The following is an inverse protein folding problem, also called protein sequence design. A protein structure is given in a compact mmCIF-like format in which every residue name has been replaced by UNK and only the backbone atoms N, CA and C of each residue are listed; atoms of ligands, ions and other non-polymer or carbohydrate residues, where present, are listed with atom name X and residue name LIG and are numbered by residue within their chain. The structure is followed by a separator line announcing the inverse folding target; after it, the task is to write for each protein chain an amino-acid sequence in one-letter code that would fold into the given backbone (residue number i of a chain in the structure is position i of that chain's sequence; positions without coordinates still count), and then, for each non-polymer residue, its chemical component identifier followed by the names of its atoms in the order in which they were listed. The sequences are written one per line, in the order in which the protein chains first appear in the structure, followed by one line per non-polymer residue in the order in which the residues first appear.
data_IF_980321911313
#
_entry.id   IF_980321911313
#
_cell.length_a   1.000
_cell.length_b   1.000
_cell.length_c   1.000
_cell.angle_alpha   90.00
_cell.angle_beta   90.00
_cell.angle_gamma   90.00
#
_symmetry.space_group_name_H-M   'P 1'
#
loop_
_entity.id
_entity.type
_entity.pdbx_description
1 polymer ?
#
# COMPACT_ATOMS: atom_id res chain seq x y z
N UNK A 1 0.66 -5.46 -5.74
CA UNK A 1 0.07 -4.26 -5.07
C UNK A 1 -1.31 -4.24 -5.46
N UNK A 2 -2.19 -3.48 -4.82
CA UNK A 2 -3.56 -3.75 -5.13
C UNK A 2 -4.27 -3.12 -6.05
N UNK A 3 -3.57 -1.32 -6.68
CA UNK A 3 -3.40 -0.99 -7.53
C UNK A 3 -3.39 -1.60 -9.05
N UNK A 4 -2.44 -2.42 -8.83
CA UNK A 4 -2.36 -3.35 -10.48
C UNK A 4 -3.48 -4.29 -10.84
N UNK A 5 -4.24 -4.75 -9.77
CA UNK A 5 -5.01 -5.21 -10.08
C UNK A 5 -6.39 -4.37 -10.41
N UNK A 6 -6.29 -3.19 -9.69
CA UNK A 6 -7.93 -2.35 -10.43
C UNK A 6 -7.64 -2.68 -11.70
N UNK A 7 -6.55 -2.00 -12.15
CA UNK A 7 -6.01 -1.82 -13.48
C UNK A 7 -6.56 -2.50 -14.63
N UNK A 8 -6.62 -4.05 -14.22
CA UNK A 8 -7.75 -4.78 -14.80
C UNK A 8 -9.05 -5.03 -14.94
N UNK A 9 -9.78 -4.50 -13.97
CA UNK A 9 -11.33 -4.25 -13.72
C UNK A 9 -11.81 -3.23 -14.12
N UNK A 10 -13.11 -3.18 -14.47
CA UNK A 10 -14.20 -2.15 -15.42
C UNK A 10 -15.12 -1.08 -14.22
N UNK A 11 -14.29 -0.89 -13.38
CA UNK A 11 -14.88 -0.12 -11.59
C UNK A 11 -14.92 1.10 -12.26
N UNK A 12 -15.83 2.03 -12.45
CA UNK A 12 -15.89 3.44 -12.35
C UNK A 12 -15.52 4.10 -11.01
N UNK A 13 -15.76 3.83 -9.85
CA UNK A 13 -15.93 4.30 -8.15
C UNK A 13 -15.42 2.72 -7.82
N UNK A 14 -14.06 3.38 -7.21
CA UNK A 14 -13.07 2.29 -6.53
C UNK A 14 -12.81 3.15 -4.93
N UNK A 15 -12.87 2.13 -3.96
CA UNK A 15 -12.72 2.21 -2.31
C UNK A 15 -11.66 1.72 -1.85
N UNK A 16 -10.80 2.21 -1.65
CA UNK A 16 -9.56 1.24 -1.09
C UNK A 16 -9.23 1.75 0.03
N UNK A 17 -9.67 0.26 1.03
CA UNK A 17 -9.41 0.87 2.34
C UNK A 17 -7.79 0.65 3.17
N UNK A 18 -7.35 1.48 3.60
CA UNK A 18 -5.92 1.39 4.47
C UNK A 18 -6.20 1.43 5.59
N UNK A 19 -4.94 0.89 6.52
CA UNK A 19 -5.24 0.60 7.88
C UNK A 19 -3.94 1.35 8.47
N UNK A 20 -3.48 2.41 7.81
CA UNK A 20 -2.26 3.26 8.24
C UNK A 20 -2.16 4.72 7.90
N UNK A 21 -2.75 5.44 8.72
CA UNK A 21 -2.66 6.66 8.44
C UNK A 21 -2.24 7.45 7.34
N UNK A 22 -0.79 7.24 7.86
CA UNK A 22 0.85 7.61 7.27
C UNK A 22 1.14 7.09 5.77
N UNK A 23 0.19 6.29 5.42
CA UNK A 23 0.26 5.61 3.65
C UNK A 23 -1.01 6.46 2.80
N UNK A 24 -1.42 6.93 3.75
CA UNK A 24 -2.86 7.72 2.92
C UNK A 24 -2.38 9.69 2.80
N UNK A 25 -1.47 9.90 3.74
CA UNK A 25 -0.87 10.98 3.96
C UNK A 25 0.38 10.98 2.48
N UNK A 26 1.26 9.98 2.78
CA UNK A 26 2.23 9.91 1.52
C UNK A 26 1.59 9.77 0.16
N UNK A 27 0.65 8.84 0.03
CA UNK A 27 -0.42 9.01 -1.82
C UNK A 27 -0.78 10.22 -1.93
N UNK A 28 -1.56 10.85 -1.27
CA UNK A 28 -2.31 11.85 -1.09
C UNK A 28 -1.61 13.52 -1.55
N UNK A 29 -0.55 13.36 -0.46
CA UNK A 29 0.56 14.59 -0.07
C UNK A 29 1.60 14.55 -1.29
N UNK A 30 2.01 15.82 -1.05
CA UNK A 30 3.10 15.64 -1.84
C UNK A 30 4.41 15.68 -1.24
N UNK A 31 5.47 15.36 -1.60
CA UNK A 31 6.38 14.48 -1.26
C UNK A 31 7.80 14.77 -2.16
N UNK A 32 8.77 15.82 -2.05
CA UNK A 32 9.86 16.12 -2.59
C UNK A 32 10.92 15.06 -2.84
N UNK A 33 10.59 14.18 -2.68
CA UNK A 33 11.71 13.56 -2.64
C UNK A 33 10.55 11.75 -2.19
N UNK A 34 10.01 10.88 -3.74
CA UNK A 34 9.09 10.12 -3.18
C UNK A 34 9.73 8.71 -3.54
N UNK A 35 9.53 7.82 -2.80
CA UNK A 35 9.96 6.20 -3.20
C UNK A 35 9.63 6.06 -4.08
N UNK A 36 9.98 5.08 -4.80
CA UNK A 36 9.81 3.96 -6.24
C UNK A 36 8.49 4.10 -6.29
N UNK A 37 8.23 3.13 -5.17
CA UNK A 37 6.60 2.76 -4.73
C UNK A 37 5.89 3.81 -4.65
N UNK A 38 5.93 4.82 -4.30
CA UNK A 38 5.32 6.03 -3.64
C UNK A 38 5.05 6.85 -5.06
N UNK A 39 5.73 6.93 -6.03
CA UNK A 39 5.85 7.08 -7.13
C UNK A 39 4.79 6.75 -8.44
N UNK A 40 5.54 5.47 -7.79
CA UNK A 40 4.49 4.50 -9.00
C UNK A 40 2.90 4.27 -8.63
N UNK A 41 2.85 4.24 -7.02
CA UNK A 41 1.23 4.46 -6.58
C UNK A 41 0.77 5.82 -7.24
N UNK A 42 0.97 6.94 -7.36
CA UNK A 42 0.40 8.06 -7.74
C UNK A 42 0.45 7.85 -9.47
N UNK A 43 0.81 7.63 -9.96
CA UNK A 43 1.42 7.33 -11.59
C UNK A 43 0.16 6.48 -11.98
N UNK A 44 -0.19 5.45 -11.12
CA UNK A 44 -1.64 4.55 -11.25
C UNK A 44 -3.14 5.38 -10.78
N UNK A 45 -2.69 6.15 -9.48
CA UNK A 45 -3.95 7.12 -9.44
C UNK A 45 -4.33 7.65 -10.37
N UNK A 46 -3.21 8.65 -10.54
CA UNK A 46 -3.68 9.70 -11.92
C UNK A 46 -3.81 9.12 -13.33
N UNK A 47 -3.37 7.85 -14.02
CA UNK A 47 -4.16 6.93 -14.96
C UNK A 47 -5.79 6.86 -14.84
N UNK A 48 -5.81 6.31 -13.97
CA UNK A 48 -7.51 6.56 -13.40
C UNK A 48 -8.11 7.45 -13.33
N UNK A 49 -7.61 8.71 -12.82
CA UNK A 49 -8.25 9.87 -12.78
C UNK A 49 -8.61 10.23 -14.18
N UNK A 50 -7.35 10.33 -15.31
CA UNK A 50 -7.42 11.00 -16.40
C UNK A 50 -8.68 10.24 -17.54
N UNK A 51 -9.19 8.63 -17.02
CA UNK A 51 -9.70 7.80 -17.61
C UNK A 51 -11.21 8.39 -16.98
N UNK A 52 -11.09 8.93 -15.89
CA UNK A 52 -12.58 9.19 -15.88
C UNK A 52 -12.95 8.36 -14.38
N UNK A 53 -12.22 7.92 -13.58
CA UNK A 53 -12.75 6.89 -13.06
C UNK A 53 -12.27 7.64 -10.91
N UNK A 54 -12.97 7.59 -10.38
CA UNK A 54 -13.12 7.71 -9.29
C UNK A 54 -12.60 6.92 -7.99
N UNK A 55 -11.65 7.52 -6.86
CA UNK A 55 -10.47 6.37 -6.55
C UNK A 55 -10.58 7.13 -5.03
N UNK A 56 -11.41 6.78 -4.07
CA UNK A 56 -11.46 7.20 -2.34
C UNK A 56 -10.16 6.12 -1.47
N UNK A 57 -9.35 6.62 -1.11
CA UNK A 57 -8.31 6.17 0.16
C UNK A 57 -9.12 6.50 1.67
N UNK A 58 -9.70 5.47 2.20
CA UNK A 58 -10.52 5.32 2.81
C UNK A 58 -9.44 4.64 4.46
N UNK A 59 -9.66 5.70 5.07
CA UNK A 59 -8.99 5.07 6.24
C UNK A 59 -9.47 4.01 7.57
N UNK A 60 -9.10 3.23 7.57
CA UNK A 60 -9.60 2.49 8.80
C UNK A 60 -8.97 1.99 9.77
N UNK A 61 -9.35 2.12 11.15
CA UNK A 61 -8.59 1.06 12.48
C UNK A 61 -7.92 0.28 12.35
N UNK A 62 -6.77 -0.14 12.52
CA UNK A 62 -6.11 -1.47 12.35
C UNK A 62 -6.75 -2.17 13.78
N UNK A 63 -6.73 -3.73 13.45
CA UNK A 63 -7.54 -4.55 14.46
C UNK A 63 -8.79 -4.09 15.37
N UNK A 64 -9.74 -3.37 14.94
CA UNK A 64 -10.98 -2.85 15.06
C UNK A 64 -11.89 -4.39 14.78
N UNK A 65 -11.63 -5.82 14.81
CA UNK A 65 -12.70 -6.94 14.33
C UNK A 65 -13.03 -6.75 13.15
N UNK A 66 -12.69 -6.22 11.30
CA UNK A 66 -13.17 -5.71 10.04
C UNK A 66 -12.41 -7.07 9.73
N UNK A 67 -14.01 -7.89 9.33
CA UNK A 67 -13.51 -9.48 8.09
C UNK A 67 -12.09 -8.99 7.60
N UNK A 68 -12.52 -7.91 5.94
CA UNK A 68 -11.64 -7.73 5.26
C UNK A 68 -10.10 -7.43 5.73
N UNK A 69 -10.00 -6.40 6.67
CA UNK A 69 -9.01 -5.96 6.89
C UNK A 69 -7.95 -6.96 7.63
N UNK A 70 -8.40 -7.94 8.42
CA UNK A 70 -7.61 -8.88 9.32
C UNK A 70 -7.38 -10.21 8.02
N UNK A 71 -8.45 -10.60 7.09
CA UNK A 71 -7.94 -11.04 6.17
C UNK A 71 -6.62 -10.66 5.29
N UNK A 72 -6.94 -9.16 4.72
CA UNK A 72 -5.78 -8.68 4.08
C UNK A 72 -4.22 -8.94 4.70
N UNK A 73 -4.83 -8.93 6.41
CA UNK A 73 -3.29 -8.51 6.92
C UNK A 73 -3.07 -9.85 7.11
N UNK A 74 -3.77 -10.90 7.04
CA UNK A 74 -3.22 -12.14 6.98
C UNK A 74 -2.99 -12.77 5.66
N UNK A 75 -2.94 -12.12 4.50
CA UNK A 75 -2.55 -12.82 3.11
C UNK A 75 -1.26 -11.53 3.11
N UNK A 76 -0.76 -10.52 3.78
CA UNK A 76 0.02 -9.85 3.85
C UNK A 76 1.31 -10.57 4.44
N UNK A 77 1.03 -11.16 5.50
CA UNK A 77 2.15 -11.58 6.59
C UNK A 77 2.17 -12.99 5.47
N UNK A 78 1.40 -13.83 5.34
CA UNK A 78 1.79 -14.88 4.42
C UNK A 78 2.29 -14.48 3.34
N UNK A 79 2.44 -13.86 2.20
CA UNK A 79 3.60 -13.57 1.15
C UNK A 79 4.53 -12.38 2.13
N UNK A 80 5.25 -12.07 2.96
CA UNK A 80 5.98 -12.16 3.47
C UNK A 80 7.14 -12.89 3.51
N UNK A 81 6.26 -14.18 4.21
CA UNK A 81 7.26 -15.28 4.08
C UNK A 81 7.75 -16.44 2.67
N UNK A 82 6.78 -16.11 1.44
CA UNK A 82 7.28 -16.40 -0.04
C UNK A 82 8.21 -15.51 -0.67
N UNK A 83 9.47 -15.57 -0.25
CA UNK A 83 10.71 -14.81 -0.77
C UNK A 83 10.87 -13.35 -0.18
N UNK A 84 11.21 -13.05 0.18
CA UNK A 84 11.78 -11.97 0.40
C UNK A 84 12.53 -11.18 -1.44
N UNK A 85 11.81 -9.95 -2.23
CA UNK A 85 12.53 -9.69 -3.40
C UNK A 85 13.58 -9.30 -2.67
N UNK A 86 14.63 -9.39 -3.05
CA UNK A 86 16.07 -9.23 -3.32
C UNK A 86 16.05 -7.41 -3.87
N UNK A 87 14.67 -6.38 -3.07
CA UNK A 87 14.38 -5.12 -3.07
C UNK A 87 15.37 -4.03 -2.27
N UNK A 88 16.40 -3.03 -2.14
CA UNK A 88 17.15 -2.54 -1.27
C UNK A 88 16.28 -2.29 -0.01
N UNK A 89 16.42 -2.93 1.53
CA UNK A 89 15.46 -3.16 2.20
C UNK A 89 15.53 -1.29 2.91
N UNK A 90 14.49 -1.04 3.46
CA UNK A 90 14.75 0.39 3.94
C UNK A 90 15.37 0.22 5.21
N UNK A 91 16.88 1.73 5.73
CA UNK A 91 17.60 1.01 6.54
C UNK A 91 17.18 0.72 7.92
N UNK A 92 16.07 0.96 8.21
CA UNK A 92 14.96 1.17 9.59
C UNK A 92 14.64 -0.46 9.53
N UNK A 93 14.38 -1.11 8.13
CA UNK A 93 13.77 -2.52 8.58
C UNK A 93 14.88 -2.98 8.66
N UNK A 94 16.49 -3.30 8.32
CA UNK A 94 17.51 -3.75 8.27
C UNK A 94 18.21 -3.48 9.86
N UNK A 95 18.21 -2.47 10.31
CA UNK A 95 18.09 -1.55 12.04
C UNK A 95 17.72 -2.56 12.96
N UNK A 96 16.32 -2.73 12.64
CA UNK A 96 15.35 -3.88 13.29
C UNK A 96 15.68 -5.25 13.34
N UNK A 97 16.35 -5.76 11.99
CA UNK A 97 17.03 -6.97 12.09
C UNK A 97 18.28 -7.18 12.80
N UNK A 98 18.58 -6.53 12.34
CA UNK A 98 20.34 -6.46 13.11
C UNK A 98 19.91 -6.62 15.08
N UNK A 99 18.84 -5.52 15.67
CA UNK A 99 18.33 -5.72 17.16
C UNK A 99 17.59 -6.87 17.49
N UNK A 100 17.12 -7.42 16.64
CA UNK A 100 16.26 -8.63 16.95
C UNK A 100 17.51 -10.21 17.02
N UNK A 101 18.55 -9.39 16.15
CA UNK A 101 19.70 -10.46 16.33
C UNK A 101 20.99 -10.60 17.42
N UNK A 102 20.57 -9.67 18.52
CA UNK A 102 21.70 -9.09 19.13
C UNK A 102 20.97 -8.83 20.39
#
# INVERSE_FOLDING_TARGET
MAFRVICATHCQNIVIFKDSPTTIMTVSGYNLFPSKLEFECKQLINSFLCIGREVVLQWIPSHCGIHGNKQANKLAKEASTLHPPCLPMPLQNAKRLLRDKF
#
